data_IF_536909461608
#
_entry.id   IF_536909461608
#
_cell.length_a   1.000
_cell.length_b   1.000
_cell.length_c   1.000
_cell.angle_alpha   90.00
_cell.angle_beta   90.00
_cell.angle_gamma   90.00
#
_symmetry.space_group_name_H-M   'P 1'
#
loop_
_entity.id
_entity.type
_entity.pdbx_description
1 polymer ?
#
# COMPACT_ATOMS: atom_id res chain seq x y z
N UNK A 1 12.30 -22.52 0.29
CA UNK A 1 11.41 -21.73 -0.01
C UNK A 1 11.39 -20.19 0.79
N UNK A 2 11.85 -19.00 -0.19
CA UNK A 2 11.69 -17.94 0.78
C UNK A 2 10.70 -17.59 1.32
N UNK A 3 10.55 -16.70 2.32
CA UNK A 3 9.54 -15.74 2.79
C UNK A 3 8.78 -14.74 1.98
N UNK A 4 7.32 -14.72 1.18
CA UNK A 4 7.68 -13.50 0.09
C UNK A 4 7.26 -12.32 0.97
N UNK A 5 7.90 -11.08 0.35
CA UNK A 5 7.78 -10.35 1.13
C UNK A 5 7.05 -9.16 0.01
N UNK A 6 5.63 -8.30 0.90
CA UNK A 6 4.58 -7.56 0.51
C UNK A 6 4.34 -6.19 0.51
N UNK A 7 4.36 -5.22 0.01
CA UNK A 7 3.87 -3.82 0.44
C UNK A 7 2.19 -4.04 0.10
N UNK A 8 1.87 -3.87 1.24
CA UNK A 8 0.78 -3.54 0.92
C UNK A 8 0.20 -1.88 1.44
N UNK A 9 -0.92 -1.58 0.37
CA UNK A 9 -1.42 0.01 0.43
C UNK A 9 -2.55 0.27 -0.06
N UNK A 10 -3.38 1.27 0.27
CA UNK A 10 -4.73 1.17 -0.28
C UNK A 10 -4.52 2.53 -1.37
N UNK A 11 -4.74 2.74 -2.55
CA UNK A 11 -5.05 4.05 -3.29
C UNK A 11 -6.26 5.13 -2.74
N UNK A 12 -6.37 5.38 -1.65
CA UNK A 12 -7.08 6.22 -1.31
C UNK A 12 -6.20 6.74 -0.12
N UNK A 13 -6.19 8.17 0.15
CA UNK A 13 -5.76 9.18 1.14
C UNK A 13 -7.11 9.22 2.05
N UNK A 14 -8.14 9.15 1.59
CA UNK A 14 -9.23 9.44 2.67
C UNK A 14 -9.66 8.58 4.19
N UNK A 15 -9.47 8.86 5.38
CA UNK A 15 -9.54 8.82 5.85
C UNK A 15 -10.36 7.24 6.49
N UNK A 16 -11.81 7.82 6.23
CA UNK A 16 -12.25 6.61 6.04
C UNK A 16 -12.75 5.40 4.70
N UNK A 17 -11.82 5.49 4.24
CA UNK A 17 -11.51 4.79 2.92
C UNK A 17 -11.59 2.97 3.19
N UNK A 18 -12.98 2.75 2.82
CA UNK A 18 -13.07 1.34 2.89
C UNK A 18 -12.13 0.56 2.12
N UNK A 19 -11.05 0.20 1.10
CA UNK A 19 -9.79 0.17 0.97
C UNK A 19 -8.74 -0.14 1.59
N UNK A 20 -8.86 1.23 2.60
CA UNK A 20 -7.84 0.95 3.90
C UNK A 20 -8.32 0.05 5.01
N UNK A 21 -9.53 0.00 5.38
CA UNK A 21 -9.82 -1.18 6.05
C UNK A 21 -9.40 -2.95 5.34
N UNK A 22 -9.63 -2.43 4.44
CA UNK A 22 -9.43 -4.10 3.52
C UNK A 22 -8.27 -4.71 3.02
N UNK A 23 -7.51 -3.46 3.40
CA UNK A 23 -5.94 -3.92 2.81
C UNK A 23 -5.21 -4.09 4.31
N UNK A 24 -5.11 -3.77 5.22
CA UNK A 24 -5.27 -4.22 6.61
C UNK A 24 -5.64 -5.59 6.67
N UNK A 25 -6.79 -5.97 6.20
CA UNK A 25 -7.14 -7.45 6.52
C UNK A 25 -6.49 -8.29 5.68
N UNK A 26 -6.31 -7.44 4.24
CA UNK A 26 -5.58 -8.80 3.65
C UNK A 26 -4.41 -9.08 4.04
N UNK A 27 -3.76 -7.74 4.60
CA UNK A 27 -2.29 -7.95 5.41
C UNK A 27 -2.20 -8.87 6.07
N UNK A 28 -3.30 -8.89 7.34
CA UNK A 28 -3.08 -9.80 8.24
C UNK A 28 -3.10 -11.57 7.78
N UNK A 29 -3.97 -11.72 6.60
CA UNK A 29 -4.45 -12.74 6.18
C UNK A 29 -2.76 -13.18 5.37
N UNK A 30 -2.04 -12.40 4.97
CA UNK A 30 -0.32 -12.61 4.39
C UNK A 30 0.21 -13.01 5.53
N UNK A 31 0.39 -12.28 6.79
CA UNK A 31 0.98 -12.31 7.49
C UNK A 31 0.77 -14.16 7.80
N UNK A 32 -0.45 -13.99 8.20
CA UNK A 32 -0.56 -15.50 8.56
C UNK A 32 -0.42 -16.94 7.67
N UNK A 33 -0.18 -16.67 6.56
CA UNK A 33 0.22 -17.29 5.53
C UNK A 33 1.11 -17.23 5.59
N UNK A 34 2.17 -16.60 6.43
CA UNK A 34 3.78 -16.99 6.68
C UNK A 34 4.57 -15.64 5.43
N UNK A 35 3.58 -14.66 4.80
CA UNK A 35 4.32 -13.39 4.32
C UNK A 35 5.07 -12.39 5.29
N UNK A 36 5.89 -11.89 4.25
CA UNK A 36 6.69 -10.13 5.38
C UNK A 36 5.85 -9.38 5.14
N UNK A 37 5.10 -8.21 5.69
CA UNK A 37 4.23 -7.62 5.22
C UNK A 37 4.61 -6.30 5.53
N UNK A 38 4.66 -5.29 4.76
CA UNK A 38 4.86 -3.88 5.40
C UNK A 38 3.92 -2.84 4.91
N UNK A 39 2.49 -2.40 5.52
CA UNK A 39 1.44 -1.93 5.32
C UNK A 39 2.08 -0.38 5.21
N UNK A 40 1.74 0.19 4.03
CA UNK A 40 2.01 1.53 4.55
C UNK A 40 0.20 2.81 3.70
N UNK A 41 0.10 3.58 4.47
CA UNK A 41 -0.69 4.54 4.26
C UNK A 41 -0.23 5.97 3.12
N UNK A 42 -0.94 5.81 2.37
CA UNK A 42 -0.07 7.17 1.21
C UNK A 42 -0.58 8.49 1.54
N UNK A 43 -1.31 8.83 2.96
CA UNK A 43 -1.45 9.97 3.43
C UNK A 43 -0.19 10.34 4.36
N UNK A 44 0.84 9.20 4.82
CA UNK A 44 1.84 9.27 5.42
C UNK A 44 3.06 9.89 4.52
N UNK A 45 2.93 9.62 3.05
CA UNK A 45 3.53 10.08 2.26
C UNK A 45 3.04 11.14 1.05
N UNK A 46 2.66 12.44 1.41
CA UNK A 46 2.68 13.30 0.87
C UNK A 46 3.20 13.75 -0.73
N UNK A 47 2.90 12.84 -1.69
CA UNK A 47 3.85 13.05 -2.82
C UNK A 47 3.28 13.96 -3.65
N UNK A 48 4.00 14.61 -4.72
CA UNK A 48 3.45 15.48 -5.84
C UNK A 48 2.31 15.10 -6.50
N UNK A 49 1.90 15.19 -7.60
CA UNK A 49 1.03 14.90 -8.54
C UNK A 49 2.00 14.56 -9.79
N UNK A 50 1.97 12.87 -10.05
CA UNK A 50 3.17 12.98 -10.98
C UNK A 50 2.39 13.08 -12.30
N UNK A 51 3.12 13.54 -13.35
CA UNK A 51 3.02 14.17 -14.21
C UNK A 51 3.99 13.47 -15.43
N UNK A 52 3.56 12.03 -16.46
CA UNK A 52 4.64 11.64 -17.18
C UNK A 52 4.94 12.54 -18.31
N UNK A 53 4.75 13.67 -19.07
CA UNK A 53 4.74 14.48 -20.04
C UNK A 53 5.72 15.42 -19.29
N UNK A 54 5.83 15.61 -18.02
CA UNK A 54 6.87 16.82 -17.46
C UNK A 54 8.08 16.24 -17.09
N UNK A 55 8.38 14.59 -17.29
CA UNK A 55 9.56 13.97 -16.76
C UNK A 55 10.20 13.55 -18.06
N UNK A 56 9.77 13.89 -19.57
CA UNK A 56 10.41 13.24 -20.46
C UNK A 56 10.86 14.96 -20.92
N UNK A 57 11.86 15.55 -20.19
CA UNK A 57 12.76 16.37 -20.97
C UNK A 57 14.21 16.01 -20.25
#
# INVERSE_FOLDING_TARGET
MGKPKILAFSGSARAESFNKKLVKIAAAGAVEAGADVTVIDLREFPMPLYDGDLQQK
#
